data_IF_260624524317
#
_entry.id   IF_260624524317
#
_cell.length_a   1.000
_cell.length_b   1.000
_cell.length_c   1.000
_cell.angle_alpha   90.00
_cell.angle_beta   90.00
_cell.angle_gamma   90.00
#
_symmetry.space_group_name_H-M   'P 1'
#
loop_
_entity.id
_entity.type
_entity.pdbx_description
1 polymer ?
#
# COMPACT_ATOMS: atom_id res chain seq x y z
N UNK A 1 -19.11 -3.39 10.78
CA UNK A 1 -17.54 -3.00 11.81
C UNK A 1 -17.29 -4.03 12.57
N UNK A 2 -15.88 -4.36 12.12
CA UNK A 2 -15.54 -5.41 12.99
C UNK A 2 -13.80 -4.26 13.31
N UNK A 3 -14.10 -5.01 14.88
CA UNK A 3 -13.68 -3.85 16.13
C UNK A 3 -12.41 -3.56 16.09
N UNK A 4 -11.25 -4.53 15.01
CA UNK A 4 -9.68 -5.01 15.20
C UNK A 4 -9.25 -4.49 14.00
N UNK A 5 -9.49 -3.75 13.23
CA UNK A 5 -8.65 -3.03 12.38
C UNK A 5 -8.72 -1.53 12.52
N UNK A 6 -7.61 -0.72 12.55
CA UNK A 6 -7.57 0.30 12.39
C UNK A 6 -8.12 1.42 10.83
N UNK A 7 -8.35 2.44 11.59
CA UNK A 7 -8.84 3.35 10.67
C UNK A 7 -7.78 3.70 9.49
N UNK A 8 -8.52 3.77 7.87
CA UNK A 8 -7.31 4.56 7.51
C UNK A 8 -7.89 6.04 6.54
N UNK A 9 -7.27 6.48 6.27
CA UNK A 9 -7.38 8.22 5.50
C UNK A 9 -6.56 7.68 4.57
N UNK A 10 -6.94 7.88 3.45
CA UNK A 10 -6.20 7.81 2.14
C UNK A 10 -6.58 9.54 1.40
N UNK A 11 -4.76 9.78 1.56
CA UNK A 11 -4.79 11.31 1.11
C UNK A 11 -5.04 10.93 -0.69
N UNK A 12 -5.93 11.81 -1.27
CA UNK A 12 -5.90 11.90 -3.14
C UNK A 12 -6.57 13.62 -3.27
N UNK A 13 -6.16 14.14 -4.14
CA UNK A 13 -6.27 14.92 -4.90
C UNK A 13 -7.69 14.85 -5.26
N UNK A 14 -8.67 15.67 -4.94
CA UNK A 14 -9.84 16.09 -5.40
C UNK A 14 -10.12 16.26 -7.21
N UNK A 15 -8.75 17.46 -7.05
CA UNK A 15 -8.59 18.02 -8.31
C UNK A 15 -8.07 17.16 -9.57
N UNK A 16 -7.69 16.12 -9.12
CA UNK A 16 -7.31 15.02 -9.91
C UNK A 16 -7.67 14.20 -10.69
N UNK A 17 -8.15 13.31 -12.08
CA UNK A 17 -9.14 12.59 -12.56
C UNK A 17 -9.06 11.31 -12.58
N UNK A 18 -7.57 11.25 -12.37
CA UNK A 18 -7.05 9.90 -12.68
C UNK A 18 -6.75 9.66 -10.54
N UNK A 19 -6.33 10.37 -9.92
CA UNK A 19 -6.68 9.92 -8.23
C UNK A 19 -8.20 9.69 -8.34
N UNK A 20 -9.35 10.33 -8.27
CA UNK A 20 -10.52 9.86 -8.67
C UNK A 20 -10.90 8.40 -9.20
N UNK A 21 -10.70 8.40 -10.57
CA UNK A 21 -10.88 7.04 -10.94
C UNK A 21 -9.58 5.73 -10.11
N UNK A 22 -9.04 6.04 -9.34
CA UNK A 22 -7.81 5.27 -8.57
C UNK A 22 -9.03 4.76 -7.28
N UNK A 23 -9.21 6.31 -6.98
CA UNK A 23 -10.11 6.22 -5.68
C UNK A 23 -11.74 4.61 -6.05
N UNK A 24 -12.20 5.68 -7.36
CA UNK A 24 -13.43 4.86 -7.58
C UNK A 24 -12.96 3.00 -8.27
N UNK A 25 -12.23 2.84 -8.50
CA UNK A 25 -11.13 1.54 -8.66
C UNK A 25 -11.41 0.48 -7.44
N UNK A 26 -10.32 1.28 -6.23
CA UNK A 26 -10.48 0.28 -5.28
C UNK A 26 -11.46 0.32 -4.88
N UNK A 27 -12.76 1.17 -4.21
CA UNK A 27 -14.17 0.99 -4.29
C UNK A 27 -14.94 -0.12 -4.24
N UNK A 28 -14.82 0.20 -6.00
CA UNK A 28 -15.31 -1.20 -6.59
C UNK A 28 -14.97 -2.67 -6.31
N UNK A 29 -13.60 -2.85 -6.09
CA UNK A 29 -12.58 -3.93 -5.82
C UNK A 29 -13.11 -4.13 -4.61
N UNK A 30 -12.87 -3.36 -3.51
CA UNK A 30 -12.88 -3.70 -1.43
C UNK A 30 -14.09 -4.12 -1.77
N UNK A 31 -15.33 -3.29 -2.23
CA UNK A 31 -16.61 -3.78 -1.81
C UNK A 31 -16.97 -3.24 0.04
N UNK A 32 -17.42 -4.58 0.52
CA UNK A 32 -17.68 -4.24 1.80
C UNK A 32 -16.61 -4.25 2.94
N UNK A 33 -15.36 -4.56 2.03
CA UNK A 33 -13.91 -4.75 2.89
C UNK A 33 -13.45 -3.27 2.77
N UNK A 34 -14.25 -2.12 2.35
CA UNK A 34 -13.81 -0.66 1.96
C UNK A 34 -14.17 -0.09 3.78
N UNK A 35 -14.72 -1.19 4.31
CA UNK A 35 -15.40 -0.96 5.96
C UNK A 35 -13.92 -0.07 6.52
N UNK A 36 -13.87 1.32 7.42
CA UNK A 36 -13.09 1.86 7.99
C UNK A 36 -12.25 2.31 6.85
N UNK A 37 -12.06 2.25 5.72
CA UNK A 37 -11.12 2.98 4.77
C UNK A 37 -11.58 4.60 4.16
N UNK A 38 -11.42 5.66 4.91
CA UNK A 38 -11.81 6.73 4.72
C UNK A 38 -11.10 7.90 3.44
N UNK A 39 -11.64 8.70 2.37
CA UNK A 39 -11.04 9.03 1.89
C UNK A 39 -11.11 10.57 2.13
N UNK A 40 -9.33 11.38 2.22
CA UNK A 40 -9.28 12.89 2.09
C UNK A 40 -8.69 13.36 1.25
N UNK A 41 -9.57 14.52 1.23
CA UNK A 41 -9.20 15.22 -0.16
C UNK A 41 -8.17 16.18 0.27
N UNK A 42 -7.48 16.41 -0.29
CA UNK A 42 -5.84 17.00 -0.11
C UNK A 42 -6.03 18.53 -0.79
N UNK A 43 -6.91 18.58 -1.93
CA UNK A 43 -6.81 19.81 -2.84
C UNK A 43 -6.80 20.75 -1.86
N UNK A 44 -6.14 22.48 -1.73
CA UNK A 44 -5.98 23.27 -1.31
C UNK A 44 -5.43 23.08 0.38
N UNK A 45 -5.21 22.10 0.75
CA UNK A 45 -4.72 21.46 2.03
C UNK A 45 -3.29 21.23 2.32
N UNK A 46 -2.47 22.58 1.54
CA UNK A 46 -0.93 22.15 1.64
C UNK A 46 -0.93 22.76 3.13
N UNK A 47 -1.48 23.24 3.97
CA UNK A 47 -1.08 23.95 5.52
C UNK A 47 -1.24 22.23 6.38
N UNK A 48 -2.19 21.65 5.96
CA UNK A 48 -2.59 20.62 7.12
C UNK A 48 -1.61 19.06 6.53
N UNK A 49 -1.19 19.65 5.32
CA UNK A 49 -0.22 18.37 5.49
C UNK A 49 0.98 18.72 5.61
N UNK A 50 1.83 19.99 5.54
CA UNK A 50 2.53 20.64 6.36
C UNK A 50 2.72 20.29 7.86
N UNK A 51 1.50 20.31 8.10
CA UNK A 51 1.57 19.71 9.73
C UNK A 51 1.43 18.58 10.11
N UNK A 52 1.29 17.68 9.37
CA UNK A 52 1.44 16.45 9.27
C UNK A 52 2.76 15.74 8.71
N UNK A 53 3.41 16.73 8.70
CA UNK A 53 5.07 16.55 8.05
C UNK A 53 5.19 16.01 6.84
N UNK A 54 4.06 15.63 5.24
CA UNK A 54 3.95 15.56 4.60
C UNK A 54 4.24 16.72 3.54
N UNK A 55 5.14 16.83 2.81
CA UNK A 55 5.54 17.69 1.84
C UNK A 55 4.38 17.85 0.42
N UNK A 56 3.49 18.80 0.91
CA UNK A 56 2.55 19.02 -0.50
C UNK A 56 3.29 18.26 -1.63
N UNK A 57 4.23 18.71 -2.33
CA UNK A 57 4.70 18.34 -3.74
C UNK A 57 4.64 16.68 -3.70
N UNK A 58 4.93 16.05 -2.79
CA UNK A 58 5.34 14.34 -2.50
C UNK A 58 3.88 14.59 -2.38
N UNK A 59 2.83 14.71 -1.44
CA UNK A 59 1.41 14.38 -2.05
C UNK A 59 0.82 14.48 -2.99
N UNK A 60 1.01 15.09 -4.16
CA UNK A 60 0.41 15.18 -5.27
C UNK A 60 1.21 13.75 -6.30
N UNK A 61 2.33 13.47 -5.62
CA UNK A 61 3.11 12.36 -6.61
C UNK A 61 3.00 11.07 -6.33
N UNK A 62 2.55 10.71 -4.77
CA UNK A 62 2.81 9.83 -3.70
C UNK A 62 1.16 9.44 -3.49
N UNK A 63 0.69 8.11 -3.26
CA UNK A 63 0.12 8.21 -2.35
C UNK A 63 0.39 7.61 -1.07
N UNK A 64 -0.75 8.49 -0.53
CA UNK A 64 -0.13 8.63 1.01
C UNK A 64 -1.67 8.34 1.93
N UNK A 65 -1.72 7.35 3.23
CA UNK A 65 -2.18 6.36 3.73
C UNK A 65 -1.90 7.01 5.18
N UNK A 66 -2.65 7.79 6.04
CA UNK A 66 -2.79 7.73 7.44
C UNK A 66 -3.56 6.56 7.96
N UNK A 67 -2.75 5.69 9.56
CA UNK A 67 -3.59 4.35 10.37
C UNK A 67 -3.63 5.47 11.24
N UNK A 68 -4.97 5.14 11.69
CA UNK A 68 -5.56 5.46 12.51
C UNK A 68 -6.30 6.51 12.71
N UNK A 69 -6.31 7.28 13.74
CA UNK A 69 -6.91 8.81 13.59
C UNK A 69 -5.90 9.99 12.87
N UNK A 70 -6.27 10.74 12.55
CA UNK A 70 -6.24 11.73 11.05
C UNK A 70 -6.66 13.50 11.74
N UNK A 71 -7.66 13.29 12.89
CA UNK A 71 -8.05 14.51 13.51
C UNK A 71 -7.97 14.45 14.65
N UNK A 72 -7.23 15.38 15.49
CA UNK A 72 -6.64 15.65 16.58
C UNK A 72 -5.49 15.39 17.04
N UNK A 73 -4.44 14.49 16.08
CA UNK A 73 -3.39 13.79 16.41
C UNK A 73 -1.80 15.41 15.76
N UNK A 74 -1.53 15.54 16.93
CA UNK A 74 -0.38 16.18 16.49
C UNK A 74 0.05 15.45 15.42
N UNK A 75 0.81 14.34 15.46
CA UNK A 75 1.47 13.56 14.28
C UNK A 75 0.85 11.98 13.46
N UNK A 76 0.06 12.30 12.38
CA UNK A 76 -0.16 10.98 12.54
C UNK A 76 0.70 9.93 11.83
N UNK A 77 0.26 8.89 12.04
CA UNK A 77 1.05 7.75 11.22
C UNK A 77 0.90 7.60 9.82
N UNK A 78 1.98 8.10 9.11
CA UNK A 78 1.71 8.33 7.50
C UNK A 78 2.80 7.43 6.84
N UNK A 79 1.75 6.51 6.15
CA UNK A 79 2.95 5.50 5.01
C UNK A 79 2.69 6.03 3.79
N UNK A 80 3.77 6.19 2.42
CA UNK A 80 3.45 6.82 1.66
C UNK A 80 3.67 5.52 0.33
N UNK A 81 3.96 5.80 -1.04
CA UNK A 81 4.60 4.96 -1.85
C UNK A 81 3.73 3.39 -1.95
N UNK A 82 4.45 2.59 -1.90
CA UNK A 82 4.45 0.92 -1.91
C UNK A 82 3.73 0.67 -0.71
N UNK A 83 4.48 1.11 0.22
CA UNK A 83 3.73 0.85 1.89
C UNK A 83 2.25 1.34 1.88
N UNK A 84 1.79 2.19 1.14
CA UNK A 84 0.52 2.92 1.00
C UNK A 84 -0.18 1.81 0.72
N UNK A 85 0.12 1.67 -0.41
CA UNK A 85 -0.71 0.51 -1.45
C UNK A 85 -0.71 -0.87 -0.40
N UNK A 86 0.38 -1.58 -0.13
CA UNK A 86 0.52 -3.24 0.75
C UNK A 86 -0.41 -2.64 2.09
N UNK A 87 -0.70 -1.24 2.69
CA UNK A 87 -1.53 -1.18 3.43
C UNK A 87 -2.96 -1.26 2.69
N UNK A 88 -3.49 -0.65 2.21
CA UNK A 88 -4.51 -0.91 1.08
C UNK A 88 -5.32 -2.17 0.58
N UNK A 89 -4.01 -2.98 0.16
CA UNK A 89 -4.22 -4.13 -0.60
C UNK A 89 -4.44 -5.00 0.74
N UNK A 90 -4.03 -5.22 1.53
CA UNK A 90 -4.20 -6.06 2.98
C UNK A 90 -5.36 -5.94 3.50
N UNK A 91 -6.11 -4.63 3.75
CA UNK A 91 -7.45 -4.91 4.14
C UNK A 91 -8.52 -5.52 2.98
N UNK A 92 -7.85 -5.65 1.91
CA UNK A 92 -9.01 -6.64 0.76
C UNK A 92 -8.81 -8.19 0.51
N UNK A 93 -9.43 -9.02 0.99
CA UNK A 93 -8.97 -10.32 0.85
C UNK A 93 -8.25 -11.11 -0.57
N UNK A 94 -9.20 -10.54 -1.85
CA UNK A 94 -8.38 -10.86 -2.95
C UNK A 94 -7.35 -10.40 -3.37
N UNK A 95 -7.17 -9.12 -2.59
CA UNK A 95 -5.39 -8.50 -3.40
C UNK A 95 -4.58 -8.85 -2.12
N UNK A 96 -4.55 -9.76 -0.45
CA UNK A 96 -3.78 -9.91 0.32
C UNK A 96 -2.46 -10.88 -0.55
N UNK A 97 -2.82 -11.54 -1.66
CA UNK A 97 -1.65 -12.59 -2.22
C UNK A 97 -0.57 -11.53 -2.99
N UNK A 98 -1.45 -10.43 -3.12
CA UNK A 98 -0.47 -9.20 -4.03
C UNK A 98 -0.12 -8.48 -3.19
N UNK A 99 -0.63 -7.87 -2.11
CA UNK A 99 0.14 -7.48 -0.88
C UNK A 99 1.46 -8.08 -0.59
N UNK A 100 1.24 -9.30 -0.39
CA UNK A 100 1.99 -10.28 0.22
C UNK A 100 3.08 -10.22 -0.74
N UNK A 101 3.38 -10.25 -2.06
CA UNK A 101 4.26 -10.44 -3.13
C UNK A 101 4.88 -8.91 -2.95
N UNK A 102 4.09 -8.08 -3.13
CA UNK A 102 4.69 -6.47 -2.95
C UNK A 102 5.41 -6.53 -1.63
N UNK A 103 5.15 -6.48 -0.95
CA UNK A 103 5.77 -6.43 0.74
C UNK A 103 6.64 -7.71 0.98
N UNK A 104 7.59 -8.56 -0.15
CA UNK A 104 8.39 -9.40 0.09
C UNK A 104 9.35 -8.98 -0.78
N UNK A 105 10.62 -8.14 0.31
CA UNK A 105 12.04 -8.01 -0.11
C UNK A 105 12.66 -9.31 0.04
N UNK A 106 12.26 -10.37 0.29
CA UNK A 106 12.30 -11.53 1.08
C UNK A 106 12.26 -12.77 -0.61
N UNK A 107 11.40 -12.78 -1.54
CA UNK A 107 11.51 -13.74 -2.15
C UNK A 107 12.34 -14.15 -3.23
N UNK A 108 13.45 -12.82 -3.39
CA UNK A 108 14.60 -12.89 -4.20
C UNK A 108 15.28 -14.52 -3.65
N UNK A 109 16.13 -14.64 -2.29
CA UNK A 109 16.89 -15.34 -1.97
C UNK A 109 16.08 -16.91 -1.74
N UNK A 110 14.52 -17.08 -1.85
CA UNK A 110 13.71 -17.96 -1.57
C UNK A 110 14.02 -18.81 -3.24
N UNK A 111 13.67 -17.88 -4.17
CA UNK A 111 13.58 -18.16 -5.03
C UNK A 111 14.51 -18.55 -6.17
N UNK A 112 16.34 -17.62 -6.01
CA UNK A 112 17.16 -17.69 -5.98
C UNK A 112 17.86 -19.34 -5.09
N UNK A 113 17.77 -19.42 -4.31
CA UNK A 113 18.18 -20.96 -3.86
C UNK A 113 17.36 -21.89 -4.35
N UNK A 114 15.85 -22.01 -4.63
CA UNK A 114 15.48 -23.35 -5.13
C UNK A 114 15.83 -23.49 -6.76
N UNK A 115 16.07 -22.72 -7.31
CA UNK A 115 16.80 -22.14 -8.49
C UNK A 115 17.75 -22.68 -8.52
N UNK A 116 19.07 -22.59 -7.72
CA UNK A 116 20.31 -23.38 -7.62
C UNK A 116 20.37 -24.73 -7.19
N UNK A 117 19.74 -24.77 -6.60
CA UNK A 117 19.07 -26.64 -6.11
C UNK A 117 18.54 -27.04 -6.78
N UNK A 118 17.64 -26.58 -7.99
CA UNK A 118 17.36 -27.22 -9.08
C UNK A 118 18.17 -27.35 -10.18
N UNK A 119 18.87 -26.00 -10.13
CA UNK A 119 20.12 -26.38 -11.17
C UNK A 119 21.23 -27.33 -11.05
N UNK A 120 21.44 -27.24 -9.51
CA UNK A 120 22.67 -28.12 -8.71
C UNK A 120 22.83 -29.76 -9.07
N UNK A 121 21.46 -29.65 -8.63
CA UNK A 121 20.81 -31.64 -9.00
C UNK A 121 21.08 -31.34 -10.67
N UNK A 122 20.68 -30.93 -11.42
CA UNK A 122 20.72 -31.24 -12.70
C UNK A 122 21.85 -31.67 -13.33
N UNK A 123 22.94 -30.17 -12.68
CA UNK A 123 24.32 -30.74 -13.27
C UNK A 123 25.20 -31.84 -12.41
N UNK A 124 24.71 -32.26 -11.37
CA UNK A 124 25.19 -33.82 -10.71
C UNK A 124 24.88 -34.66 -11.24
N UNK A 125 23.74 -34.72 -12.02
CA UNK A 125 22.85 -35.84 -13.10
C UNK A 125 23.69 -36.11 -14.41
N UNK A 126 23.86 -34.33 -15.11
CA UNK A 126 24.95 -34.78 -15.99
C UNK A 126 26.19 -34.89 -16.12
N UNK A 127 26.88 -35.11 -15.03
CA UNK A 127 28.17 -35.52 -14.60
C UNK A 127 29.39 -34.52 -14.92
N UNK A 128 28.59 -33.33 -14.37
CA UNK A 128 29.02 -31.96 -14.89
C UNK A 128 29.81 -31.35 -13.59
N UNK A 129 29.73 -31.98 -12.48
CA UNK A 129 30.34 -31.96 -11.26
C UNK A 129 30.43 -32.72 -10.25
#
# INVERSE_FOLDING_TARGET
>A
MNPSQPNLYVLYDGACPRCIKDRDNYSRIAGGHADGVNWFDITDQDEKLKAWGIEPFKALTELHVIIGECENVKKPRVVSELDAYIVLMQRVPILKPLAWLMGLKLVRPLLSNLYHKAVYRRLKCEGRL
#
